data_IF_504520611662
#
_entry.id   IF_504520611662
#
_cell.length_a   1.000
_cell.length_b   1.000
_cell.length_c   1.000
_cell.angle_alpha   90.00
_cell.angle_beta   90.00
_cell.angle_gamma   90.00
#
_symmetry.space_group_name_H-M   'P 1'
#
loop_
_entity.id
_entity.type
_entity.pdbx_description
1 polymer ?
#
# COMPACT_ATOMS: atom_id res chain seq x y z
N UNK A 1 17.42 -54.44 28.52
CA UNK A 1 15.76 -54.01 28.04
C UNK A 1 16.26 -52.10 29.43
N UNK A 2 16.48 -52.80 30.63
CA UNK A 2 16.51 -51.37 31.87
C UNK A 2 17.37 -50.34 31.54
N UNK A 3 18.22 -50.27 31.07
CA UNK A 3 19.56 -49.27 31.07
C UNK A 3 18.50 -48.47 30.23
N UNK A 4 18.40 -49.07 29.21
CA UNK A 4 17.92 -48.66 27.84
C UNK A 4 16.70 -47.79 28.37
N UNK A 5 15.81 -47.96 28.96
CA UNK A 5 14.64 -47.47 30.18
C UNK A 5 14.75 -46.29 31.14
N UNK A 6 16.30 -46.50 31.61
CA UNK A 6 16.57 -45.28 32.72
C UNK A 6 17.03 -44.37 31.99
N UNK A 7 18.12 -44.27 30.87
CA UNK A 7 18.49 -43.54 29.84
C UNK A 7 17.41 -42.28 29.13
N UNK A 8 16.28 -43.12 28.33
CA UNK A 8 15.31 -42.66 27.73
C UNK A 8 14.46 -42.14 28.50
N UNK A 9 14.14 -42.31 29.76
CA UNK A 9 13.34 -41.55 30.65
C UNK A 9 14.38 -40.37 31.59
N UNK A 10 15.27 -40.31 31.28
CA UNK A 10 16.18 -39.06 31.86
C UNK A 10 16.72 -38.30 30.55
N UNK A 11 16.69 -38.85 29.40
CA UNK A 11 16.36 -38.03 28.03
C UNK A 11 15.03 -37.26 27.78
N UNK A 12 13.90 -37.42 28.20
CA UNK A 12 12.58 -37.43 28.04
C UNK A 12 12.51 -36.39 29.43
N UNK A 13 12.91 -36.43 30.41
CA UNK A 13 12.91 -35.73 31.27
C UNK A 13 13.44 -34.12 30.93
N UNK A 14 15.15 -34.20 30.53
CA UNK A 14 16.10 -33.62 30.43
C UNK A 14 14.96 -32.48 28.98
N UNK A 15 14.43 -33.10 28.09
CA UNK A 15 13.66 -32.73 27.17
C UNK A 15 12.83 -31.72 27.59
N UNK A 16 11.36 -31.96 28.39
CA UNK A 16 10.64 -31.56 29.09
C UNK A 16 10.98 -30.34 29.74
N UNK A 17 12.42 -30.49 30.35
CA UNK A 17 12.33 -29.51 31.24
C UNK A 17 12.80 -28.65 30.79
N UNK A 18 13.65 -28.70 29.25
CA UNK A 18 14.25 -27.52 28.47
C UNK A 18 12.76 -26.87 27.97
N UNK A 19 11.89 -28.34 27.27
CA UNK A 19 10.70 -27.20 26.85
C UNK A 19 9.87 -26.55 27.69
N UNK A 20 9.91 -26.80 28.69
CA UNK A 20 9.38 -25.83 29.87
C UNK A 20 10.08 -24.79 30.41
N UNK A 21 11.32 -25.13 29.77
CA UNK A 21 12.09 -23.43 30.31
C UNK A 21 12.46 -22.79 28.92
N UNK A 22 12.20 -23.33 28.03
CA UNK A 22 12.26 -22.45 26.84
C UNK A 22 10.57 -21.66 26.61
N UNK A 23 9.82 -22.17 26.85
CA UNK A 23 8.14 -21.30 26.92
C UNK A 23 8.59 -20.88 28.01
N UNK A 24 8.86 -20.54 29.44
CA UNK A 24 9.02 -20.10 30.18
C UNK A 24 10.21 -18.27 29.76
N UNK A 25 10.52 -18.13 28.48
CA UNK A 25 11.60 -17.36 28.32
C UNK A 25 11.52 -16.69 26.81
N UNK A 26 9.61 -16.93 26.44
CA UNK A 26 9.28 -15.95 25.20
C UNK A 26 9.34 -14.44 25.31
N UNK A 27 9.86 -13.95 24.81
CA UNK A 27 9.22 -12.53 24.06
C UNK A 27 8.42 -11.78 25.01
N UNK A 28 7.56 -12.24 24.28
CA UNK A 28 6.13 -11.63 25.32
C UNK A 28 6.43 -11.19 26.25
N UNK A 29 6.22 -12.50 27.17
CA UNK A 29 6.48 -12.81 28.54
C UNK A 29 7.05 -11.39 29.37
N UNK A 30 8.69 -11.65 28.55
CA UNK A 30 9.59 -10.31 29.25
C UNK A 30 8.87 -8.95 29.41
N UNK A 31 8.44 -8.57 27.83
CA UNK A 31 7.50 -7.38 27.56
C UNK A 31 6.54 -7.19 28.45
N UNK A 32 5.61 -8.21 28.59
CA UNK A 32 4.50 -8.02 29.77
C UNK A 32 4.87 -7.87 31.10
N UNK A 33 6.01 -8.45 31.75
CA UNK A 33 6.69 -8.54 33.36
C UNK A 33 7.36 -7.24 32.84
N UNK A 34 7.94 -6.67 32.37
CA UNK A 34 8.18 -5.03 31.90
C UNK A 34 7.25 -3.96 31.91
N UNK A 35 5.89 -4.19 31.11
CA UNK A 35 5.03 -3.28 31.23
C UNK A 35 4.41 -3.36 32.66
N UNK A 36 3.77 -4.63 33.25
CA UNK A 36 3.27 -4.66 34.18
C UNK A 36 3.99 -3.82 35.69
N UNK A 37 5.42 -4.16 35.46
CA UNK A 37 6.12 -3.33 36.87
C UNK A 37 6.26 -1.89 36.19
N UNK A 38 6.27 -1.95 35.40
CA UNK A 38 6.45 0.06 34.94
C UNK A 38 4.89 0.85 35.36
N UNK A 39 4.41 0.08 34.73
CA UNK A 39 2.68 1.06 35.00
C UNK A 39 2.06 0.75 36.71
N UNK A 40 2.80 -0.51 37.56
CA UNK A 40 2.50 -0.15 38.72
C UNK A 40 3.96 0.82 39.72
N UNK A 41 4.88 0.61 39.19
CA UNK A 41 5.69 2.07 39.67
C UNK A 41 5.27 3.14 39.43
N UNK A 42 4.38 3.88 38.59
CA UNK A 42 4.17 4.80 37.80
C UNK A 42 2.35 4.90 38.41
N UNK A 43 1.77 4.32 38.97
CA UNK A 43 0.62 4.47 39.29
C UNK A 43 0.67 5.29 40.53
N UNK A 44 -0.44 6.08 40.53
CA UNK A 44 -0.77 7.46 41.14
C UNK A 44 -2.02 7.39 42.29
N UNK A 45 -2.79 6.17 41.73
CA UNK A 45 -4.09 5.53 42.88
C UNK A 45 -4.06 3.83 43.24
N UNK A 46 -4.55 4.07 43.91
CA UNK A 46 -4.26 2.09 44.54
C UNK A 46 -5.40 1.58 43.71
N UNK A 47 -6.12 2.02 43.05
CA UNK A 47 -6.88 1.51 42.13
C UNK A 47 -5.99 0.95 40.65
N UNK A 48 -4.64 1.73 40.31
CA UNK A 48 -4.11 1.77 39.23
C UNK A 48 -3.05 0.48 39.68
N UNK A 49 -2.70 0.56 41.06
CA UNK A 49 -1.72 -0.45 41.55
C UNK A 49 -2.80 -1.84 41.68
N UNK A 50 -3.45 -1.61 41.97
CA UNK A 50 -4.66 -3.48 42.53
C UNK A 50 -4.68 -3.44 40.25
N UNK A 51 -5.00 -2.63 39.94
CA UNK A 51 -5.00 -3.08 38.22
C UNK A 51 -3.67 -4.06 37.81
N UNK A 52 -2.85 -2.92 37.87
CA UNK A 52 -1.21 -3.53 37.52
C UNK A 52 -0.71 -4.92 38.30
N UNK A 53 -1.61 -5.19 39.40
CA UNK A 53 -0.87 -6.37 40.07
C UNK A 53 -2.12 -7.64 39.64
N UNK A 54 -3.17 -6.93 39.61
CA UNK A 54 -3.95 -8.27 38.80
C UNK A 54 -4.10 -8.79 37.65
N UNK A 55 -3.01 -8.16 36.61
CA UNK A 55 -2.90 -8.50 35.62
C UNK A 55 -2.17 -9.65 35.02
N UNK A 56 -2.43 -10.77 34.02
CA UNK A 56 -1.62 -12.05 33.95
C UNK A 56 -0.98 -11.37 33.11
N UNK A 57 0.13 -12.43 33.14
CA UNK A 57 1.23 -13.27 32.24
C UNK A 57 0.32 -13.96 30.94
N UNK A 58 -0.25 -13.66 30.13
CA UNK A 58 -0.33 -14.79 29.07
C UNK A 58 -0.63 -14.23 27.68
N UNK A 59 -0.63 -14.87 27.22
CA UNK A 59 -0.59 -14.74 25.68
C UNK A 59 -2.06 -14.20 25.02
N UNK A 60 -1.54 -12.27 24.55
CA UNK A 60 -2.95 -11.65 24.56
C UNK A 60 -3.71 -12.22 22.96
N UNK A 61 -4.94 -12.03 22.58
CA UNK A 61 -5.29 -12.45 21.30
C UNK A 61 -6.45 -11.64 21.08
N UNK A 62 -6.76 -10.60 19.90
CA UNK A 62 -7.89 -10.13 19.09
C UNK A 62 -8.45 -11.24 18.31
N UNK A 63 -9.47 -11.18 18.52
CA UNK A 63 -10.35 -12.15 17.83
C UNK A 63 -11.06 -11.64 17.04
N UNK A 64 -10.61 -11.03 16.07
CA UNK A 64 -11.40 -10.44 14.62
C UNK A 64 -12.68 -11.09 13.94
N UNK A 65 -13.68 -10.96 14.55
CA UNK A 65 -14.91 -11.98 14.24
C UNK A 65 -15.12 -11.64 12.51
N UNK A 66 -15.35 -10.60 12.11
CA UNK A 66 -15.61 -10.03 11.01
C UNK A 66 -14.67 -10.77 9.98
N UNK A 67 -13.17 -11.10 10.06
CA UNK A 67 -12.27 -11.53 9.26
C UNK A 67 -11.93 -12.77 9.60
N UNK A 68 -12.32 -13.58 10.62
CA UNK A 68 -12.02 -15.15 10.89
C UNK A 68 -10.81 -15.23 11.49
N UNK A 69 -10.03 -13.80 11.04
CA UNK A 69 -8.11 -14.01 11.86
C UNK A 69 -8.49 -13.43 13.56
N UNK A 70 -6.98 -13.97 13.61
CA UNK A 70 -6.54 -14.12 14.79
C UNK A 70 -5.05 -13.19 15.11
N UNK A 71 -5.48 -12.40 15.84
CA UNK A 71 -4.13 -11.47 15.92
C UNK A 71 -3.67 -11.32 17.51
N UNK A 72 -2.05 -11.27 17.63
CA UNK A 72 -1.41 -11.87 18.78
C UNK A 72 -0.26 -10.79 19.21
N UNK A 73 -0.13 -9.17 18.41
CA UNK A 73 0.45 -8.30 18.69
C UNK A 73 0.30 -7.47 19.81
N UNK A 74 -0.68 -7.53 20.28
CA UNK A 74 -1.21 -6.81 21.45
C UNK A 74 -0.61 -7.61 22.88
N UNK A 75 0.14 -8.93 22.60
CA UNK A 75 0.90 -9.71 23.48
C UNK A 75 2.23 -8.84 23.74
N UNK A 76 2.81 -8.39 23.17
CA UNK A 76 4.15 -7.39 23.35
C UNK A 76 3.73 -5.83 23.51
N UNK A 77 2.48 -5.47 22.37
CA UNK A 77 2.43 -4.14 22.39
C UNK A 77 0.79 -3.78 23.39
N UNK A 78 1.39 -3.66 24.43
CA UNK A 78 0.25 -3.67 25.61
C UNK A 78 0.10 -2.21 25.46
N UNK A 79 0.88 -1.68 25.75
CA UNK A 79 0.96 0.01 26.14
C UNK A 79 0.29 1.02 24.97
N UNK A 80 -0.60 -0.09 23.90
CA UNK A 80 -1.46 0.97 23.01
C UNK A 80 -2.26 2.05 23.30
N UNK A 81 -3.00 2.12 24.72
CA UNK A 81 -3.73 3.06 25.13
C UNK A 81 -3.34 3.45 26.26
N UNK A 82 -2.68 2.85 27.26
CA UNK A 82 -1.86 3.54 28.11
C UNK A 82 -1.64 5.09 28.47
N UNK A 83 -1.74 5.83 28.77
CA UNK A 83 -0.91 7.44 28.79
C UNK A 83 0.31 7.86 29.00
N UNK A 84 0.11 7.06 30.65
CA UNK A 84 1.88 6.73 30.88
C UNK A 84 3.16 6.83 29.92
N UNK A 85 2.92 5.97 28.79
CA UNK A 85 3.38 5.50 28.04
C UNK A 85 3.64 5.89 26.36
N UNK A 86 3.42 7.44 26.70
CA UNK A 86 3.29 7.92 25.74
C UNK A 86 4.62 8.52 24.82
N UNK A 87 5.57 8.51 25.64
CA UNK A 87 7.09 8.53 24.91
C UNK A 87 8.08 7.53 25.14
N UNK A 88 7.38 6.41 25.72
CA UNK A 88 8.29 5.49 26.12
C UNK A 88 9.47 4.68 24.29
N UNK A 89 10.27 3.99 24.60
CA UNK A 89 10.59 3.42 23.31
C UNK A 89 9.30 1.82 23.17
N UNK A 90 9.66 1.56 21.83
CA UNK A 90 8.71 0.28 21.45
C UNK A 90 9.75 -1.24 22.09
N UNK A 91 8.54 -1.90 22.50
CA UNK A 91 6.86 -1.88 21.91
C UNK A 91 5.97 -1.42 23.26
N UNK A 92 6.64 -0.71 23.93
CA UNK A 92 6.12 -0.44 25.16
C UNK A 92 5.39 1.32 24.89
N UNK A 93 5.13 1.66 23.74
CA UNK A 93 4.51 3.33 23.27
C UNK A 93 3.19 2.86 23.10
N UNK A 94 2.77 4.10 23.61
CA UNK A 94 1.18 4.53 23.53
C UNK A 94 1.25 4.81 21.87
N UNK A 95 0.05 4.23 21.18
CA UNK A 95 -0.79 4.36 19.98
C UNK A 95 -0.96 6.18 19.83
N UNK A 96 -0.78 6.56 18.71
CA UNK A 96 -1.44 7.39 17.98
C UNK A 96 -2.98 7.65 18.31
N UNK A 97 -3.71 8.88 18.34
CA UNK A 97 -5.01 8.97 18.73
C UNK A 97 -6.07 8.33 17.35
N UNK A 98 -5.22 7.66 16.47
CA UNK A 98 -5.83 6.78 15.45
C UNK A 98 -6.93 5.58 15.90
N UNK A 99 -5.88 5.04 16.72
CA UNK A 99 -7.09 4.15 17.44
C UNK A 99 -8.47 4.52 17.97
N UNK A 100 -8.93 5.36 18.10
CA UNK A 100 -10.48 6.07 18.81
C UNK A 100 -11.43 6.50 17.68
N UNK A 101 -10.49 5.42 16.19
CA UNK A 101 -11.07 5.50 15.18
C UNK A 101 -11.43 4.69 14.59
N UNK A 102 -9.94 3.63 14.41
CA UNK A 102 -9.65 2.29 14.38
C UNK A 102 -9.36 1.71 15.43
N UNK A 103 -9.97 0.75 16.32
CA UNK A 103 -9.89 -0.12 17.79
C UNK A 103 -9.23 -1.01 17.33
N UNK A 104 -8.44 -1.35 17.67
CA UNK A 104 -7.74 -3.27 17.22
C UNK A 104 -8.72 -3.97 17.42
N UNK A 105 -9.55 -4.31 18.46
CA UNK A 105 -10.47 -5.23 18.82
C UNK A 105 -11.23 -5.27 17.33
N UNK A 106 -11.55 -4.39 16.59
CA UNK A 106 -12.37 -4.41 15.16
C UNK A 106 -11.41 -3.97 13.80
N UNK A 107 -10.27 -3.87 13.93
CA UNK A 107 -9.67 -3.83 12.89
C UNK A 107 -7.95 -4.49 12.69
N UNK A 108 -7.78 -4.78 13.64
CA UNK A 108 -6.72 -5.66 13.92
C UNK A 108 -5.27 -4.64 13.57
N UNK A 109 -4.06 -4.91 14.09
CA UNK A 109 -2.64 -4.36 13.67
C UNK A 109 -2.50 -4.76 12.26
N UNK A 110 -2.41 -5.84 11.58
CA UNK A 110 -1.95 -6.44 10.46
C UNK A 110 -2.84 -5.53 9.26
N UNK A 111 -3.73 -5.09 9.15
CA UNK A 111 -4.49 -4.06 7.98
C UNK A 111 -3.50 -3.14 8.05
N UNK A 112 -3.11 -2.60 8.76
CA UNK A 112 -2.03 -0.94 8.89
C UNK A 112 -1.15 -1.53 8.95
N UNK A 113 -0.10 -2.25 9.49
CA UNK A 113 1.07 -2.36 9.56
C UNK A 113 1.45 -3.61 8.55
N UNK A 114 0.81 -4.59 8.41
CA UNK A 114 1.28 -5.66 8.05
C UNK A 114 1.87 -6.93 8.52
N UNK A 115 2.71 -7.56 8.49
CA UNK A 115 3.30 -8.35 9.45
C UNK A 115 2.69 -10.16 9.29
N UNK A 116 2.51 -10.66 10.74
CA UNK A 116 2.25 -11.42 10.45
C UNK A 116 1.22 -12.18 11.79
N UNK A 117 0.09 -11.75 11.73
CA UNK A 117 -0.76 -11.51 13.60
C UNK A 117 -0.70 -12.65 14.08
N UNK A 118 -0.72 -13.98 13.93
CA UNK A 118 -0.44 -14.88 14.52
C UNK A 118 0.33 -15.31 15.11
N UNK A 119 1.48 -14.62 15.14
CA UNK A 119 2.93 -15.03 15.45
C UNK A 119 2.97 -14.31 16.67
N UNK A 120 3.87 -15.03 17.48
CA UNK A 120 3.96 -14.45 18.88
C UNK A 120 5.79 -14.24 19.38
N UNK A 121 6.77 -14.15 18.03
CA UNK A 121 7.84 -13.78 17.92
C UNK A 121 8.33 -12.65 17.33
N UNK A 122 9.03 -11.76 17.84
CA UNK A 122 9.44 -10.56 17.12
C UNK A 122 9.88 -10.37 15.50
N UNK A 123 11.05 -11.53 15.30
CA UNK A 123 10.91 -12.29 13.91
C UNK A 123 10.06 -12.29 13.10
N UNK A 124 9.40 -13.64 13.73
CA UNK A 124 8.05 -13.88 13.11
C UNK A 124 7.02 -12.80 12.30
N UNK A 125 6.80 -12.33 13.53
CA UNK A 125 5.69 -11.23 13.25
C UNK A 125 5.93 -10.34 12.85
N UNK A 126 6.77 -9.68 12.83
CA UNK A 126 7.50 -8.61 11.76
C UNK A 126 7.65 -8.68 10.45
N UNK A 127 7.85 -9.84 10.15
CA UNK A 127 7.82 -10.61 8.52
C UNK A 127 8.94 -10.36 8.28
N UNK A 128 10.09 -10.73 9.09
CA UNK A 128 11.49 -11.16 9.53
C UNK A 128 12.25 -12.26 9.16
N UNK A 129 13.20 -12.91 8.88
CA UNK A 129 13.43 -14.48 8.79
C UNK A 129 12.54 -14.60 7.41
N UNK A 130 13.11 -15.93 6.69
CA UNK A 130 13.08 -16.44 5.88
C UNK A 130 11.45 -17.36 5.53
N UNK A 131 10.22 -16.89 6.36
CA UNK A 131 9.09 -16.83 6.27
C UNK A 131 8.00 -16.03 5.36
N UNK A 132 7.28 -17.06 4.80
CA UNK A 132 6.15 -16.59 3.68
C UNK A 132 5.42 -14.99 4.22
N UNK A 133 5.62 -14.80 5.43
CA UNK A 133 5.19 -13.32 5.79
C UNK A 133 5.48 -12.52 5.42
N UNK A 134 4.98 -10.99 4.93
CA UNK A 134 5.05 -9.81 4.38
C UNK A 134 5.49 -9.25 5.41
N UNK A 135 6.52 -8.44 5.36
CA UNK A 135 7.26 -7.23 6.36
C UNK A 135 6.29 -6.32 7.00
N UNK A 136 6.28 -5.39 7.72
CA UNK A 136 6.09 -4.79 8.30
C UNK A 136 5.88 -3.07 7.52
N UNK A 137 5.04 -2.34 7.30
CA UNK A 137 4.87 -1.22 6.76
C UNK A 137 5.49 -0.37 7.55
N UNK A 138 6.83 0.76 6.80
CA UNK A 138 7.37 1.96 8.19
C UNK A 138 6.81 2.85 7.14
N UNK A 139 6.88 4.22 7.86
CA UNK A 139 6.67 5.35 7.86
C UNK A 139 5.72 5.51 6.39
N UNK A 140 6.53 6.16 5.39
CA UNK A 140 5.38 6.34 4.14
C UNK A 140 4.76 5.14 3.66
N UNK A 141 5.12 4.29 3.84
CA UNK A 141 4.49 2.81 3.47
C UNK A 141 3.50 2.42 3.47
N UNK A 142 3.16 2.89 4.91
CA UNK A 142 2.03 3.15 5.40
C UNK A 142 0.43 3.72 5.07
N UNK A 143 1.02 4.54 4.07
CA UNK A 143 0.17 5.44 3.55
C UNK A 143 -0.90 4.44 2.02
N UNK A 144 -0.33 3.32 1.89
CA UNK A 144 -0.99 2.29 1.24
C UNK A 144 -2.27 1.39 1.89
N UNK A 145 -1.63 1.28 3.02
CA UNK A 145 -2.76 0.73 4.00
C UNK A 145 -4.07 2.02 4.08
N UNK A 146 -3.63 2.81 4.28
CA UNK A 146 -4.85 3.57 4.60
C UNK A 146 -5.54 4.14 3.37
N UNK A 147 -4.80 4.18 2.03
CA UNK A 147 -5.68 4.17 0.55
C UNK A 147 -6.63 2.65 0.12
N UNK A 148 -6.33 2.21 0.82
CA UNK A 148 -7.12 0.36 0.30
C UNK A 148 -8.01 0.45 1.02
N UNK A 149 -8.80 1.31 2.08
CA UNK A 149 -9.92 1.60 3.01
C UNK A 149 -10.67 2.60 2.89
N UNK A 150 -9.87 3.92 2.46
CA UNK A 150 -10.57 5.06 2.03
C UNK A 150 -10.49 5.34 0.68
N UNK A 151 -9.80 4.49 -0.40
CA UNK A 151 -9.16 5.21 -1.31
C UNK A 151 -8.66 6.75 -1.36
N UNK A 152 -9.11 7.76 -2.63
CA UNK A 152 -8.71 9.03 -2.52
C UNK A 152 -9.63 10.28 -1.96
N UNK A 153 -10.83 9.74 -2.31
CA UNK A 153 -11.64 10.57 -2.09
C UNK A 153 -12.07 10.58 -0.33
N UNK A 154 -11.46 10.46 0.50
CA UNK A 154 -12.36 10.15 1.56
C UNK A 154 -10.85 10.36 2.98
N UNK A 155 -9.31 10.99 2.39
CA UNK A 155 -8.33 11.52 2.80
C UNK A 155 -7.84 12.48 2.84
N UNK A 156 -7.37 13.22 3.66
CA UNK A 156 -6.29 14.44 3.35
C UNK A 156 -5.40 14.22 2.69
N UNK A 157 -5.15 14.71 1.02
CA UNK A 157 -4.06 14.86 0.52
C UNK A 157 -2.46 13.84 1.23
N UNK A 158 -2.41 14.52 1.99
CA UNK A 158 -0.89 14.02 3.07
C UNK A 158 -0.63 12.73 3.52
N UNK A 159 -1.75 11.95 3.84
CA UNK A 159 -2.01 10.67 4.27
C UNK A 159 -1.98 9.66 2.85
N UNK A 160 -2.04 9.87 1.93
CA UNK A 160 -2.30 9.19 0.27
C UNK A 160 -1.17 9.98 -0.50
N UNK A 161 -0.19 11.31 -0.28
CA UNK A 161 0.74 11.91 -1.23
C UNK A 161 1.41 10.80 -1.98
N UNK A 162 1.79 9.91 -0.87
CA UNK A 162 2.96 8.86 -1.64
C UNK A 162 2.19 7.93 -2.58
N UNK A 163 1.22 7.85 -2.78
CA UNK A 163 0.24 6.78 -3.07
C UNK A 163 -0.02 7.88 -4.64
N UNK A 164 -0.50 8.91 -4.38
CA UNK A 164 -0.78 9.82 -5.40
C UNK A 164 -0.04 9.92 -6.71
N UNK A 165 1.70 10.39 -5.63
CA UNK A 165 2.99 10.40 -6.44
C UNK A 165 3.36 9.28 -7.16
N UNK A 166 3.49 8.13 -6.87
CA UNK A 166 3.84 6.63 -7.44
C UNK A 166 2.72 6.28 -8.49
N UNK A 167 1.27 6.81 -8.38
CA UNK A 167 0.50 6.68 -9.29
C UNK A 167 1.06 7.62 -10.54
N UNK A 168 1.67 8.63 -10.42
CA UNK A 168 1.93 9.98 -11.10
C UNK A 168 3.13 9.44 -12.02
N UNK A 169 3.79 8.36 -11.20
CA UNK A 169 5.13 8.20 -11.53
C UNK A 169 4.77 7.18 -11.99
N UNK A 170 4.34 6.24 -11.91
CA UNK A 170 3.74 4.99 -12.90
C UNK A 170 3.64 5.29 -14.53
N UNK A 171 3.03 6.25 -14.69
CA UNK A 171 2.75 6.79 -15.35
C UNK A 171 3.82 7.89 -16.60
N UNK A 172 4.51 8.12 -15.98
CA UNK A 172 5.78 9.28 -16.08
C UNK A 172 6.88 8.12 -16.53
N UNK A 173 7.16 6.80 -16.09
CA UNK A 173 7.68 6.14 -16.71
C UNK A 173 7.67 5.15 -17.42
N UNK A 174 6.09 5.65 -18.11
CA UNK A 174 5.77 4.52 -19.43
C UNK A 174 5.73 2.94 -18.58
N UNK A 175 5.61 2.94 -17.53
CA UNK A 175 5.33 1.08 -16.69
C UNK A 175 4.06 0.57 -17.54
N UNK A 176 3.01 1.00 -18.06
CA UNK A 176 2.01 0.31 -18.78
C UNK A 176 2.12 0.33 -19.81
N UNK A 177 3.72 1.08 -20.97
CA UNK A 177 3.74 0.27 -22.23
C UNK A 177 4.27 -1.17 -22.15
N UNK A 178 4.74 -1.87 -21.30
CA UNK A 178 4.93 -3.44 -21.00
C UNK A 178 4.06 -3.86 -20.20
N UNK A 179 3.29 -3.24 -18.93
CA UNK A 179 2.77 -3.24 -17.99
C UNK A 179 1.44 -3.52 -17.93
N UNK A 180 0.85 -4.38 -17.49
CA UNK A 180 -0.58 -4.32 -17.30
C UNK A 180 -1.20 -3.89 -15.85
N UNK A 181 -2.30 -3.24 -15.44
CA UNK A 181 -2.67 -3.10 -14.33
C UNK A 181 -4.66 -2.53 -14.39
N UNK A 182 -5.25 -3.13 -14.01
CA UNK A 182 -6.59 -3.46 -13.93
C UNK A 182 -6.90 -3.71 -15.71
N UNK A 183 -7.02 -3.99 -16.38
CA UNK A 183 -6.61 -4.33 -17.84
C UNK A 183 -6.23 -3.52 -18.89
N UNK A 184 -5.44 -2.26 -18.57
CA UNK A 184 -4.93 -1.34 -18.62
C UNK A 184 -3.33 -1.37 -18.80
N UNK A 185 -2.81 -1.37 -20.60
CA UNK A 185 -1.25 -1.38 -20.32
C UNK A 185 -1.11 -2.59 -21.58
N UNK A 186 0.40 -2.91 -21.70
CA UNK A 186 1.04 -3.95 -22.06
C UNK A 186 0.96 -4.93 -21.99
N UNK A 187 1.43 -6.35 -22.49
CA UNK A 187 1.53 -7.63 -21.92
C UNK A 187 2.62 -8.29 -21.79
N UNK A 188 4.08 -7.63 -22.57
CA UNK A 188 5.10 -7.51 -22.56
C UNK A 188 5.71 -7.60 -20.83
N UNK A 189 5.88 -7.28 -20.16
CA UNK A 189 5.75 -7.44 -18.89
C UNK A 189 4.46 -7.94 -17.98
N UNK A 190 4.55 -8.37 -16.86
CA UNK A 190 3.86 -9.21 -15.58
C UNK A 190 2.97 -8.22 -15.19
N UNK A 191 1.56 -8.78 -15.11
CA UNK A 191 0.78 -8.07 -14.95
C UNK A 191 0.92 -7.77 -13.27
N UNK A 192 0.12 -6.15 -13.20
CA UNK A 192 0.66 -5.65 -11.73
C UNK A 192 -0.57 -5.33 -11.03
N UNK A 193 -1.93 -5.72 -11.65
CA UNK A 193 -3.00 -5.42 -10.36
C UNK A 193 -3.13 -5.95 -9.52
N UNK A 194 -2.39 -7.11 -8.59
CA UNK A 194 -2.52 -8.04 -7.40
C UNK A 194 -0.99 -7.69 -6.64
N UNK A 195 0.12 -6.78 -7.32
CA UNK A 195 1.29 -7.14 -6.88
C UNK A 195 1.83 -6.69 -5.24
N UNK A 196 1.01 -5.72 -5.00
CA UNK A 196 0.57 -5.49 -4.07
C UNK A 196 0.45 -6.79 -2.81
N UNK A 197 -0.54 -7.46 -3.37
CA UNK A 197 -1.05 -9.43 -2.92
C UNK A 197 0.64 -10.06 -3.24
N UNK A 198 1.10 -9.92 -4.29
CA UNK A 198 2.03 -10.86 -4.60
C UNK A 198 3.65 -10.61 -4.33
N UNK A 199 3.62 -9.27 -3.44
CA UNK A 199 5.39 -8.86 -3.27
C UNK A 199 5.04 -8.03 -2.01
N UNK A 200 5.78 -7.97 -1.73
CA UNK A 200 6.39 -7.23 -0.16
C UNK A 200 7.01 -5.97 -0.59
N UNK A 201 7.10 -4.89 0.12
CA UNK A 201 7.38 -3.54 -0.05
C UNK A 201 8.85 -3.32 -0.32
N UNK A 202 9.69 -3.89 0.13
CA UNK A 202 10.72 -4.62 -0.06
C UNK A 202 11.52 -5.16 -0.84
N UNK A 203 10.61 -6.13 -1.71
CA UNK A 203 11.03 -6.67 -2.49
C UNK A 203 10.80 -5.62 -3.63
N UNK A 204 9.43 -4.93 -4.13
CA UNK A 204 9.40 -3.99 -4.98
C UNK A 204 9.81 -2.69 -5.34
N UNK A 205 10.37 -2.46 -4.20
CA UNK A 205 11.50 -1.28 -3.91
C UNK A 205 13.17 -1.46 -4.27
N UNK A 206 13.45 -3.39 -4.06
CA UNK A 206 14.73 -3.78 -4.73
C UNK A 206 14.51 -3.90 -6.13
N UNK A 207 13.34 -4.63 -6.39
CA UNK A 207 13.56 -4.48 -7.87
C UNK A 207 13.31 -3.23 -8.77
N UNK A 208 12.69 -2.37 -8.28
CA UNK A 208 12.54 -0.94 -8.98
C UNK A 208 13.59 -0.31 -8.81
N UNK A 209 14.60 -0.27 -8.00
CA UNK A 209 15.95 -0.18 -7.87
C UNK A 209 16.57 -0.87 -9.18
N UNK A 210 16.80 -2.31 -8.64
CA UNK A 210 17.72 -2.62 -9.89
C UNK A 210 17.17 -4.50 -9.75
N UNK A 211 16.43 -4.38 -11.43
CA UNK A 211 15.62 -5.56 -11.44
C UNK A 211 16.57 -6.76 -11.80
N UNK A 212 17.14 -6.26 -12.43
CA UNK A 212 17.85 -7.47 -12.29
C UNK A 212 18.59 -7.94 -11.42
N UNK A 213 18.97 -7.32 -10.49
CA UNK A 213 19.53 -7.95 -9.07
C UNK A 213 18.73 -8.64 -8.40
N UNK A 214 17.46 -8.02 -8.80
CA UNK A 214 16.45 -9.08 -7.85
C UNK A 214 15.85 -10.69 -8.64
N UNK A 215 15.46 -10.08 -9.84
CA UNK A 215 15.16 -11.23 -10.81
C UNK A 215 16.29 -11.47 -12.27
N UNK A 216 16.80 -12.52 -12.07
CA UNK A 216 18.05 -13.32 -12.88
C UNK A 216 17.27 -13.11 -14.50
N UNK A 217 17.86 -12.35 -15.03
CA UNK A 217 17.73 -12.37 -16.69
C UNK A 217 15.91 -11.26 -17.08
N UNK A 218 16.13 -10.28 -15.58
CA UNK A 218 14.77 -9.55 -16.45
C UNK A 218 15.23 -8.22 -17.50
N UNK A 219 14.21 -8.47 -18.33
CA UNK A 219 14.14 -7.48 -19.11
C UNK A 219 13.60 -5.91 -19.13
N UNK A 220 13.01 -5.83 -17.98
CA UNK A 220 12.59 -4.55 -17.78
C UNK A 220 13.95 -3.46 -16.97
N UNK A 221 13.54 -2.24 -17.56
CA UNK A 221 15.17 -1.79 -17.87
C UNK A 221 15.48 -0.86 -16.43
N UNK A 222 16.57 -0.63 -16.46
CA UNK A 222 17.00 0.19 -15.10
C UNK A 222 16.91 1.81 -15.33
N UNK A 223 15.78 2.36 -14.43
CA UNK A 223 15.22 3.36 -14.49
C UNK A 223 16.05 4.29 -13.88
N UNK A 224 16.29 6.09 -14.02
CA UNK A 224 17.04 6.66 -13.43
C UNK A 224 15.93 7.18 -12.67
N UNK A 225 15.54 6.38 -11.25
CA UNK A 225 14.52 6.70 -10.57
C UNK A 225 15.64 7.31 -8.87
N UNK A 226 15.34 8.30 -8.43
CA UNK A 226 15.60 8.83 -7.01
C UNK A 226 15.09 7.89 -5.99
N UNK A 227 15.53 7.78 -4.81
CA UNK A 227 15.68 7.35 -3.15
C UNK A 227 13.60 7.55 -3.14
N UNK A 228 12.86 8.76 -3.41
CA UNK A 228 11.94 9.29 -3.04
C UNK A 228 10.83 8.43 -4.47
N UNK A 229 11.40 8.85 -5.33
CA UNK A 229 10.24 7.87 -6.49
C UNK A 229 10.30 6.88 -6.46
N UNK A 230 11.20 5.53 -5.85
CA UNK A 230 11.51 4.45 -5.31
C UNK A 230 9.74 4.15 -4.64
N UNK A 231 10.46 5.14 -3.45
CA UNK A 231 9.40 4.84 -2.32
C UNK A 231 7.98 5.12 -3.44
N UNK A 232 7.71 6.12 -3.44
CA UNK A 232 6.39 6.17 -3.98
C UNK A 232 5.61 5.57 -4.96
N UNK A 233 6.28 4.82 -5.61
CA UNK A 233 6.10 4.19 -7.29
C UNK A 233 5.65 2.75 -5.99
N UNK A 234 6.82 2.60 -4.74
CA UNK A 234 6.10 1.40 -4.13
C UNK A 234 4.87 1.41 -3.69
N UNK A 235 4.60 2.73 -3.07
CA UNK A 235 3.54 2.58 -1.92
C UNK A 235 2.75 3.02 -2.85
N UNK A 236 2.34 2.50 -3.81
CA UNK A 236 1.22 2.44 -5.02
C UNK A 236 1.14 1.50 -5.73
N UNK A 237 2.29 0.89 -5.81
CA UNK A 237 2.35 -0.67 -6.29
C UNK A 237 1.52 -1.50 -4.83
N UNK A 238 2.12 -1.18 -3.69
CA UNK A 238 1.60 -1.93 -2.85
C UNK A 238 -0.19 -1.73 -2.21
N UNK A 239 -0.87 -0.52 -3.13
CA UNK A 239 -2.26 -0.13 -3.05
C UNK A 239 -2.76 -1.84 -4.12
N UNK A 240 -2.40 -2.38 -4.86
CA UNK A 240 -2.52 -3.53 -5.95
C UNK A 240 -2.66 -4.47 -5.41
N UNK A 241 -4.35 -4.94 -4.87
CA UNK A 241 -3.86 -5.98 -3.99
C UNK A 241 -5.30 -6.69 -4.89
N UNK A 242 -4.67 -8.27 -4.56
CA UNK A 242 -6.07 -9.33 -4.66
C UNK A 242 -7.14 -8.79 -4.18
N UNK A 243 -8.17 -9.12 -4.98
CA UNK A 243 -9.96 -9.02 -3.89
C UNK A 243 -9.94 -9.55 -2.45
N UNK A 244 -9.75 -10.69 -2.58
CA UNK A 244 -9.62 -11.65 -1.75
C UNK A 244 -8.67 -10.86 0.02
N UNK A 245 -7.83 -9.95 -0.71
CA UNK A 245 -6.52 -9.66 0.37
C UNK A 245 -7.59 -8.23 0.56
N UNK A 246 -8.25 -7.45 -0.19
CA UNK A 246 -8.51 -6.33 0.13
C UNK A 246 -9.50 -6.45 0.91
N UNK A 247 -10.47 -7.61 0.99
CA UNK A 247 -11.36 -7.91 1.94
C UNK A 247 -10.65 -8.01 3.13
N UNK A 248 -10.10 -9.04 3.21
CA UNK A 248 -8.98 -8.88 4.68
C UNK A 248 -8.13 -7.89 5.20
N UNK A 249 -8.08 -6.89 4.42
CA UNK A 249 -8.03 -5.44 4.90
C UNK A 249 -9.23 -4.86 4.94
N UNK A 250 -10.05 -4.67 4.75
CA UNK A 250 -11.34 -3.91 4.75
C UNK A 250 -11.97 -4.73 6.14
N UNK A 251 -12.59 -3.69 7.03
CA UNK A 251 -13.49 -4.32 7.96
C UNK A 251 -14.87 -4.56 7.02
N UNK A 252 -15.42 -5.60 8.05
CA UNK A 252 -16.91 -5.59 7.62
C UNK A 252 -17.80 -4.58 7.76
N UNK A 253 -17.30 -3.68 8.83
CA UNK A 253 -17.42 -2.17 9.24
C UNK A 253 -17.85 -1.05 8.53
N UNK A 254 -16.29 -1.10 8.00
CA UNK A 254 -16.18 -0.33 6.83
C UNK A 254 -16.99 -0.85 5.42
N UNK A 255 -17.36 -1.88 5.12
CA UNK A 255 -18.08 -1.97 4.08
C UNK A 255 -19.75 -1.13 4.76
N UNK A 256 -20.06 -1.55 5.53
CA UNK A 256 -21.08 -0.68 6.21
C UNK A 256 -21.16 0.54 6.17
N UNK A 257 -19.92 1.10 6.75
CA UNK A 257 -20.08 2.46 6.37
C UNK A 257 -19.88 3.23 5.13
N UNK A 258 -19.86 2.37 4.64
CA UNK A 258 -19.63 2.81 2.81
C UNK A 258 -20.48 2.19 2.27
N UNK A 259 -21.29 1.51 2.77
CA UNK A 259 -22.95 0.86 2.00
C UNK A 259 -24.36 1.84 3.03
N UNK A 260 -23.63 2.91 4.06
CA UNK A 260 -24.63 3.56 4.66
C UNK A 260 -24.33 5.46 4.21
N UNK A 261 -23.05 5.20 3.45
CA UNK A 261 -22.69 5.96 2.52
C UNK A 261 -23.78 5.45 1.41
N UNK A 262 -24.68 6.16 0.38
CA UNK A 262 -25.43 5.35 -0.95
C UNK A 262 -24.11 4.91 -1.92
N UNK A 263 -23.62 3.66 -2.10
CA UNK A 263 -23.12 3.54 -2.75
C UNK A 263 -24.18 3.60 -4.09
N UNK A 264 -23.94 4.25 -5.24
CA UNK A 264 -24.36 4.45 -6.57
C UNK A 264 -24.07 2.81 -6.70
N UNK A 265 -25.27 2.33 -7.41
CA UNK A 265 -24.85 0.78 -8.00
C UNK A 265 -24.51 0.98 -9.49
N UNK A 266 -23.28 -0.30 -10.21
CA UNK A 266 -22.98 -0.09 -10.78
C UNK A 266 -23.41 0.12 -12.38
N UNK A 267 -24.86 0.08 -12.27
CA UNK A 267 -25.79 -0.37 -13.28
C UNK A 267 -26.59 0.71 -13.85
N UNK A 268 -26.53 1.27 -13.54
CA UNK A 268 -27.53 2.61 -13.92
C UNK A 268 -27.34 3.74 -14.38
N UNK A 269 -26.59 3.50 -15.25
CA UNK A 269 -25.54 4.41 -16.43
C UNK A 269 -26.48 5.37 -17.79
N UNK A 270 -27.95 4.57 -17.30
CA UNK A 270 -28.46 4.96 -18.59
C UNK A 270 -30.15 5.41 -17.95
N UNK A 271 -30.16 7.44 -17.83
CA UNK A 271 -30.94 7.64 -18.00
C UNK A 271 -31.49 8.45 -15.84
N UNK A 272 -30.80 9.31 -16.07
CA UNK A 272 -31.70 10.18 -14.52
C UNK A 272 -31.73 11.37 -15.05
N UNK A 273 -32.71 12.40 -15.75
CA UNK A 273 -33.13 13.64 -15.70
C UNK A 273 -33.03 14.70 -14.94
N UNK A 274 -32.29 15.47 -15.30
CA UNK A 274 -32.27 16.62 -14.28
C UNK A 274 -32.46 16.67 -12.87
N UNK A 275 -31.55 16.64 -11.93
CA UNK A 275 -32.08 17.05 -10.75
C UNK A 275 -30.67 18.03 -10.70
N UNK A 276 -30.65 19.04 -10.08
CA UNK A 276 -29.59 20.19 -9.79
C UNK A 276 -29.40 20.06 -8.14
N UNK A 277 -28.05 19.16 -8.24
CA UNK A 277 -27.86 19.72 -6.56
C UNK A 277 -27.00 20.93 -6.62
N UNK A 278 -26.95 21.89 -5.79
CA UNK A 278 -26.10 23.48 -5.66
C UNK A 278 -24.85 22.57 -5.65
N UNK A 279 -24.06 22.48 -6.64
CA UNK A 279 -22.57 22.49 -6.23
C UNK A 279 -21.81 22.62 -5.40
N UNK A 280 -21.28 21.59 -4.44
CA UNK A 280 -20.22 21.31 -3.33
C UNK A 280 -18.65 21.56 -4.38
N UNK A 281 -18.34 23.12 -4.09
CA UNK A 281 -17.29 22.88 -5.49
C UNK A 281 -16.00 22.71 -4.83
N UNK A 282 -15.79 21.30 -4.26
CA UNK A 282 -14.34 20.68 -3.73
C UNK A 282 -13.92 19.24 -4.15
N UNK A 283 -15.09 18.72 -4.64
CA UNK A 283 -14.49 16.79 -5.13
C UNK A 283 -13.64 16.84 -6.03
N UNK A 284 -12.43 16.58 -5.99
CA UNK A 284 -11.41 16.68 -6.68
C UNK A 284 -11.30 15.09 -7.30
N UNK A 285 -11.80 15.67 -8.63
CA UNK A 285 -12.03 14.18 -9.81
C UNK A 285 -10.70 13.84 -9.87
N UNK A 286 -10.39 13.23 -9.84
CA UNK A 286 -8.99 12.58 -10.44
C UNK A 286 -8.61 13.02 -12.20
N UNK A 287 -8.37 14.08 -12.44
CA UNK A 287 -8.29 14.06 -13.92
C UNK A 287 -6.82 13.65 -14.14
N UNK A 288 -6.32 13.42 -15.02
CA UNK A 288 -4.99 13.09 -15.53
C UNK A 288 -4.58 14.44 -16.18
N UNK A 289 -3.21 15.21 -15.34
CA UNK A 289 -2.57 16.46 -16.29
C UNK A 289 -2.08 16.07 -17.61
N UNK A 290 -2.80 16.48 -18.44
CA UNK A 290 -1.93 16.22 -19.65
C UNK A 290 -0.74 16.72 -19.73
N UNK A 291 -0.11 18.19 -19.23
CA UNK A 291 0.87 18.56 -19.63
C UNK A 291 1.87 17.61 -18.65
N UNK A 292 1.57 17.08 -17.35
CA UNK A 292 2.44 16.20 -16.79
C UNK A 292 2.32 14.94 -17.44
N UNK A 293 1.27 14.29 -18.27
CA UNK A 293 1.37 13.27 -19.16
C UNK A 293 2.66 13.37 -20.49
N UNK A 294 2.35 14.61 -20.77
CA UNK A 294 2.95 15.28 -22.36
C UNK A 294 4.67 14.95 -21.92
N UNK A 295 4.79 15.22 -20.72
CA UNK A 295 6.27 15.45 -20.63
C UNK A 295 6.83 13.78 -20.17
N UNK A 296 6.13 13.62 -19.32
CA UNK A 296 6.00 11.72 -18.48
C UNK A 296 5.88 11.07 -19.82
N UNK A 297 5.22 11.01 -20.84
CA UNK A 297 5.31 10.31 -22.05
C UNK A 297 6.05 10.40 -22.83
N UNK A 298 7.66 11.36 -22.77
CA UNK A 298 8.57 11.33 -23.29
C UNK A 298 7.91 12.53 -24.48
N UNK A 299 7.00 12.93 -24.87
CA UNK A 299 6.75 13.35 -26.45
C UNK A 299 7.93 14.72 -26.00
N UNK A 300 8.05 15.69 -25.08
CA UNK A 300 9.37 17.04 -25.10
C UNK A 300 10.38 16.14 -25.56
N UNK A 301 10.99 15.29 -25.54
CA UNK A 301 12.60 14.73 -26.00
C UNK A 301 11.90 14.98 -27.81
N UNK A 302 11.01 14.56 -28.72
CA UNK A 302 11.16 14.53 -29.73
C UNK A 302 10.20 15.81 -30.54
N UNK A 303 9.26 16.13 -29.85
CA UNK A 303 8.50 17.36 -29.84
C UNK A 303 9.00 18.78 -28.75
N UNK A 304 8.77 20.01 -29.69
CA UNK A 304 9.15 21.51 -29.14
C UNK A 304 7.84 22.01 -28.67
N UNK A 305 7.44 22.95 -27.58
CA UNK A 305 6.86 23.29 -26.76
C UNK A 305 7.20 24.91 -26.63
N UNK A 306 7.36 26.00 -27.37
CA UNK A 306 7.54 27.53 -27.48
C UNK A 306 8.97 26.86 -27.80
N UNK A 307 10.11 27.22 -26.69
CA UNK A 307 11.63 27.16 -27.16
C UNK A 307 12.25 25.55 -26.58
N UNK A 308 11.20 25.14 -25.83
CA UNK A 308 11.92 23.66 -24.92
C UNK A 308 11.23 22.63 -25.92
N UNK A 309 12.16 21.56 -26.12
CA UNK A 309 11.66 19.98 -26.56
C UNK A 309 12.82 19.79 -27.57
N UNK A 310 12.53 18.94 -28.02
CA UNK A 310 13.02 18.00 -29.09
C UNK A 310 12.60 18.91 -30.42
N UNK A 311 13.63 18.32 -31.62
CA UNK A 311 13.16 18.65 -33.16
C UNK A 311 13.21 17.42 -33.64
N UNK A 312 12.70 16.40 -33.52
CA UNK A 312 12.75 15.21 -33.99
C UNK A 312 11.43 15.03 -34.70
N UNK A 313 9.98 15.55 -33.95
CA UNK A 313 8.97 15.63 -34.22
C UNK A 313 8.66 17.33 -34.73
N UNK A 314 7.45 17.30 -35.15
CA UNK A 314 7.42 18.99 -35.14
C UNK A 314 7.11 19.57 -34.23
N UNK A 315 7.20 21.24 -33.88
CA UNK A 315 6.67 21.90 -33.18
C UNK A 315 5.34 21.54 -32.56
N UNK A 316 4.71 21.55 -31.37
CA UNK A 316 3.45 21.54 -31.11
C UNK A 316 3.04 22.87 -30.16
N UNK A 317 3.67 23.58 -30.28
CA UNK A 317 3.14 25.05 -29.68
C UNK A 317 1.92 25.66 -30.33
N UNK A 318 1.70 25.10 -31.41
CA UNK A 318 0.19 25.82 -31.80
C UNK A 318 -1.04 24.70 -32.25
N UNK A 319 -0.08 23.57 -32.20
CA UNK A 319 -1.17 22.14 -32.27
C UNK A 319 -2.31 22.12 -32.79
N UNK A 320 -3.37 23.02 -31.94
CA UNK A 320 -4.73 23.15 -32.01
C UNK A 320 -5.14 23.73 -32.76
N UNK A 321 -4.19 24.63 -33.93
CA UNK A 321 -4.45 25.44 -34.88
C UNK A 321 -4.79 24.33 -36.25
N UNK A 322 -4.16 23.26 -36.11
CA UNK A 322 -3.75 22.53 -37.02
C UNK A 322 -4.49 21.37 -36.65
N UNK A 323 -4.73 20.26 -35.35
CA UNK A 323 -5.44 19.40 -35.46
C UNK A 323 -6.44 19.51 -34.36
N UNK A 324 -7.76 19.36 -34.86
CA UNK A 324 -8.61 18.94 -33.72
C UNK A 324 -8.69 17.76 -32.64
N UNK A 325 -9.02 17.86 -31.95
CA UNK A 325 -9.07 17.02 -30.69
C UNK A 325 -9.64 15.48 -31.36
N UNK A 326 -10.37 15.21 -32.62
CA UNK A 326 -10.60 14.03 -32.34
C UNK A 326 -9.09 13.44 -33.67
N UNK A 327 -8.82 14.11 -34.45
CA UNK A 327 -7.48 14.05 -35.25
C UNK A 327 -6.34 13.70 -34.33
N UNK A 328 -6.36 14.34 -33.11
CA UNK A 328 -5.22 14.17 -31.67
C UNK A 328 -5.57 12.74 -31.45
N UNK A 329 -6.90 12.61 -30.92
CA UNK A 329 -7.38 11.11 -30.09
C UNK A 329 -6.81 10.22 -31.34
N UNK A 330 -7.35 10.03 -32.19
CA UNK A 330 -6.85 9.20 -33.59
C UNK A 330 -5.23 8.86 -33.59
N UNK A 331 -4.72 9.89 -33.72
CA UNK A 331 -3.28 9.68 -33.90
C UNK A 331 -2.41 9.26 -32.39
N UNK A 332 -3.06 9.69 -31.29
CA UNK A 332 -2.45 8.74 -29.99
C UNK A 332 -2.73 7.13 -29.87
N UNK A 333 -3.86 7.15 -30.49
CA UNK A 333 -4.12 5.99 -29.97
C UNK A 333 -3.62 5.03 -31.06
N UNK A 334 -2.86 5.35 -32.24
CA UNK A 334 -2.32 4.27 -33.19
C UNK A 334 -1.45 5.52 -34.56
N UNK A 335 -0.39 6.06 -34.29
CA UNK A 335 0.26 6.70 -34.75
C UNK A 335 0.96 6.25 -36.68
N UNK A 336 0.74 4.92 -36.38
CA UNK A 336 1.10 4.18 -37.80
C UNK A 336 -0.03 4.42 -38.62
N UNK A 337 -1.44 3.87 -38.07
CA UNK A 337 -2.32 4.12 -39.19
C UNK A 337 -2.58 5.53 -39.43
N UNK A 338 -2.43 6.72 -38.63
CA UNK A 338 -2.37 8.45 -39.24
C UNK A 338 -1.60 8.69 -39.65
N UNK A 339 0.12 8.10 -39.71
CA UNK A 339 0.74 8.96 -39.91
C UNK A 339 1.89 7.69 -40.51
N UNK A 340 1.29 7.31 -41.59
CA UNK A 340 2.27 5.51 -42.08
C UNK A 340 3.63 5.93 -42.79
N UNK A 341 4.33 5.20 -41.57
CA UNK A 341 6.37 5.58 -41.70
C UNK A 341 6.71 6.71 -41.47
N UNK A 342 5.95 7.23 -40.37
CA UNK A 342 6.26 8.03 -38.96
C UNK A 342 7.57 7.64 -38.57
N UNK A 343 7.99 8.79 -38.09
CA UNK A 343 8.68 8.34 -36.35
C UNK A 343 8.43 8.38 -35.04
N UNK A 344 6.56 8.25 -34.98
CA UNK A 344 6.64 8.62 -33.91
C UNK A 344 5.90 6.82 -33.60
N UNK A 345 6.60 6.90 -32.05
CA UNK A 345 6.11 5.48 -31.73
C UNK A 345 4.67 5.54 -31.03
N UNK A 346 4.58 4.03 -31.12
CA UNK A 346 3.54 3.62 -30.18
C UNK A 346 3.55 3.64 -29.13
N UNK A 347 2.14 4.77 -28.48
CA UNK A 347 2.34 5.13 -26.68
C UNK A 347 1.79 4.25 -25.64
N UNK A 348 1.17 2.90 -26.45
CA UNK A 348 -0.03 2.24 -25.82
C UNK A 348 -0.68 3.36 -24.00
N UNK A 349 -1.35 4.09 -24.83
CA UNK A 349 -2.04 5.01 -23.53
C UNK A 349 -3.69 4.55 -23.67
N UNK A 350 -3.81 4.75 -22.20
CA UNK A 350 -5.77 4.09 -21.90
C UNK A 350 -6.30 5.12 -22.41
N UNK A 351 -7.58 5.63 -22.94
CA UNK A 351 -8.52 6.46 -22.84
C UNK A 351 -8.84 7.56 -22.32
N UNK A 352 -8.44 7.44 -20.90
CA UNK A 352 -8.74 8.70 -20.11
C UNK A 352 -7.19 8.97 -20.03
N UNK A 353 -6.05 8.63 -20.27
CA UNK A 353 -4.63 9.56 -20.53
C UNK A 353 -4.68 10.03 -21.71
N UNK A 354 -5.43 9.04 -23.04
CA UNK A 354 -5.56 10.04 -24.47
C UNK A 354 -6.40 11.44 -24.13
N UNK A 355 -7.60 11.09 -23.41
CA UNK A 355 -8.42 12.35 -23.42
C UNK A 355 -7.78 13.38 -22.46
N UNK A 356 -6.53 13.50 -21.30
CA UNK A 356 -6.12 14.35 -20.76
C UNK A 356 -4.94 14.95 -21.84
N UNK A 357 -4.31 13.92 -22.35
CA UNK A 357 -3.34 14.31 -23.43
C UNK A 357 -4.04 15.79 -24.43
N UNK A 358 -5.09 15.21 -25.10
CA UNK A 358 -5.43 16.05 -25.91
C UNK A 358 -6.19 16.91 -25.47
N UNK A 359 -6.97 16.84 -24.18
CA UNK A 359 -7.47 18.21 -23.67
C UNK A 359 -6.37 19.14 -23.20
N UNK A 360 -5.01 18.88 -22.72
CA UNK A 360 -3.62 19.59 -23.08
C UNK A 360 -3.53 20.26 -24.34
N UNK A 361 -3.30 19.19 -25.31
CA UNK A 361 -2.77 19.85 -26.75
C UNK A 361 -3.71 20.33 -27.70
N UNK A 362 -4.84 20.56 -27.27
CA UNK A 362 -6.20 21.58 -27.51
C UNK A 362 -5.92 22.99 -26.69
N UNK A 363 -5.33 22.65 -26.04
CA UNK A 363 -5.01 24.42 -25.17
C UNK A 363 -3.68 24.91 -25.73
N UNK A 364 -3.18 24.29 -26.69
CA UNK A 364 -1.85 24.95 -27.24
C UNK A 364 -2.37 25.86 -28.52
N UNK A 365 -3.06 26.34 -29.01
CA UNK A 365 -3.47 26.70 -29.71
C UNK A 365 -2.87 28.55 -29.78
#
# INVERSE_FOLDING_TARGET
MEKWLGSASLALTLILGWAVWDAAQQEWERVQRTYYRLALSGAQTEAEKEWARSQRIELKQLQLKERGTVERCVSCHLALENPMFRNFPEPLRKHSSLLESHPPKQFGCVACHGGEGRAVTALEAHGQGGILAKPLLKGDYMQAACYNCHGLKTLPPRVTAAVVRGRQLVNRYLCLGCHKINGDGGEEGPELSTVGSDRSWIWLYAHLARPQGVVAGSTMPVFSLNREEIKDITVYLMTLLDSRDQLKNLPLLAKRAAKDYPTERPEDERNHGDIKFAADKGAVKFAYDGNILFRGAGCNLCHMLGIRGGEVGPALTYIARKRDGENLERLLKDPEEVLPGGKMPQLYLNERQIKALVGFLSTLS
#
